data_IF_902801012969
#
_entry.id   IF_902801012969
#
_cell.length_a   1.000
_cell.length_b   1.000
_cell.length_c   1.000
_cell.angle_alpha   90.00
_cell.angle_beta   90.00
_cell.angle_gamma   90.00
#
_symmetry.space_group_name_H-M   'P 1'
#
loop_
_entity.id
_entity.type
_entity.pdbx_description
1 polymer ?
#
# COMPACT_ATOMS: atom_id res chain seq x y z
N UNK A 1 15.82 27.48 2.38
CA UNK A 1 14.86 26.62 1.16
C UNK A 1 13.47 26.52 2.15
N UNK A 2 12.12 26.63 1.51
CA UNK A 2 10.45 26.26 2.38
C UNK A 2 10.53 24.95 2.23
N UNK A 3 10.15 24.59 3.45
CA UNK A 3 10.26 23.00 3.72
C UNK A 3 9.21 22.60 3.01
N UNK A 4 9.42 21.55 1.94
CA UNK A 4 8.72 20.92 1.01
C UNK A 4 7.33 20.13 1.99
N UNK A 5 6.26 20.29 1.68
CA UNK A 5 5.37 20.11 2.54
C UNK A 5 5.14 18.49 2.17
N UNK A 6 5.03 17.77 3.27
CA UNK A 6 5.05 16.03 3.35
C UNK A 6 3.95 15.98 3.86
N UNK A 7 2.36 16.76 3.71
CA UNK A 7 1.35 16.36 3.61
C UNK A 7 0.93 15.69 2.20
N UNK A 8 0.03 14.42 2.06
CA UNK A 8 0.11 14.33 0.74
C UNK A 8 -1.36 14.96 -0.21
N UNK A 9 -1.00 15.03 -1.38
CA UNK A 9 -2.02 15.72 -2.18
C UNK A 9 -3.04 14.91 -2.56
N UNK A 10 -4.40 15.07 -3.00
CA UNK A 10 -5.20 14.06 -3.49
C UNK A 10 -5.61 14.15 -4.94
N UNK A 11 -5.97 13.11 -5.62
CA UNK A 11 -6.05 13.48 -6.92
C UNK A 11 -6.82 12.42 -6.94
N UNK A 12 -8.01 12.48 -7.92
CA UNK A 12 -8.71 11.32 -8.87
C UNK A 12 -8.32 11.44 -10.33
N UNK A 13 -7.32 12.28 -11.06
CA UNK A 13 -7.68 12.66 -12.26
C UNK A 13 -5.70 11.74 -12.45
N UNK A 14 -5.81 10.82 -13.70
CA UNK A 14 -4.49 10.28 -13.87
C UNK A 14 -3.57 11.44 -14.34
N UNK A 15 -4.00 12.25 -15.49
CA UNK A 15 -3.25 13.41 -15.52
C UNK A 15 -2.23 14.05 -14.70
N UNK A 16 -2.84 14.29 -13.18
CA UNK A 16 -1.99 14.46 -12.12
C UNK A 16 -0.78 13.84 -11.91
N UNK A 17 -0.54 12.60 -11.88
CA UNK A 17 0.51 11.96 -11.65
C UNK A 17 0.50 10.83 -13.09
N UNK A 18 0.24 11.14 -13.85
CA UNK A 18 1.24 10.27 -15.52
C UNK A 18 1.80 11.15 -16.09
N UNK A 19 2.74 12.74 -15.74
CA UNK A 19 3.27 13.27 -16.56
C UNK A 19 4.49 12.80 -16.87
N UNK A 20 5.43 13.12 -17.86
CA UNK A 20 7.03 12.77 -18.42
C UNK A 20 7.35 12.75 -17.71
N UNK A 21 8.07 11.31 -17.33
CA UNK A 21 9.46 10.99 -16.25
C UNK A 21 10.46 10.47 -17.06
N UNK A 22 11.76 10.91 -17.14
CA UNK A 22 13.19 10.12 -17.41
C UNK A 22 14.08 10.01 -16.57
N UNK A 23 15.10 8.96 -17.24
CA UNK A 23 16.47 9.16 -16.49
C UNK A 23 17.27 9.82 -17.60
N UNK A 24 17.90 10.74 -17.14
CA UNK A 24 19.05 12.11 -17.53
C UNK A 24 20.20 11.31 -17.79
N UNK A 25 21.47 11.54 -18.14
CA UNK A 25 22.70 11.46 -17.56
C UNK A 25 23.01 12.75 -17.05
N UNK A 26 24.12 12.33 -15.91
CA UNK A 26 24.72 13.25 -15.37
C UNK A 26 25.72 14.49 -16.93
N UNK A 27 26.24 14.01 -17.74
CA UNK A 27 27.12 14.31 -18.50
C UNK A 27 25.85 15.00 -19.34
N UNK A 28 24.89 14.74 -19.45
CA UNK A 28 23.77 15.89 -20.67
C UNK A 28 23.53 17.14 -19.82
N UNK A 29 23.52 17.38 -18.52
CA UNK A 29 23.27 18.75 -17.65
C UNK A 29 24.61 19.25 -17.48
N UNK A 30 25.61 18.45 -17.19
CA UNK A 30 26.80 19.04 -16.73
C UNK A 30 27.79 18.51 -17.75
N UNK A 31 27.73 19.15 -19.28
CA UNK A 31 28.67 18.42 -20.03
C UNK A 31 30.18 18.73 -19.78
N UNK A 32 30.64 19.63 -19.23
CA UNK A 32 32.41 20.14 -18.90
C UNK A 32 32.36 20.14 -17.98
N UNK A 33 31.77 18.93 -17.23
CA UNK A 33 32.07 18.47 -15.27
C UNK A 33 32.93 17.15 -15.76
N UNK A 34 33.94 16.59 -15.10
CA UNK A 34 34.13 15.50 -14.93
C UNK A 34 33.46 14.62 -13.74
N UNK A 35 33.02 14.15 -14.27
CA UNK A 35 31.88 13.44 -13.00
C UNK A 35 32.44 12.39 -12.02
N UNK A 36 33.17 12.17 -10.98
CA UNK A 36 33.95 11.81 -9.79
C UNK A 36 32.83 10.44 -9.61
N UNK A 37 31.42 10.95 -9.06
CA UNK A 37 30.70 9.83 -8.92
C UNK A 37 30.31 8.74 -9.68
N UNK A 38 30.25 7.22 -8.95
CA UNK A 38 30.38 6.32 -10.08
C UNK A 38 28.94 5.15 -9.66
N UNK A 39 28.30 5.54 -8.74
CA UNK A 39 27.37 5.29 -7.82
C UNK A 39 25.66 5.98 -8.34
N UNK A 40 26.04 7.44 -8.77
CA UNK A 40 24.88 7.98 -9.23
C UNK A 40 25.13 8.77 -10.01
N UNK A 41 24.99 8.39 -11.62
CA UNK A 41 25.43 8.71 -12.62
C UNK A 41 24.13 9.50 -13.81
N UNK A 42 23.13 9.03 -13.35
CA UNK A 42 21.68 9.93 -13.94
C UNK A 42 20.90 10.42 -12.85
N UNK A 43 20.27 11.55 -13.18
CA UNK A 43 18.92 12.53 -12.94
C UNK A 43 17.80 11.60 -13.33
N UNK A 44 16.54 11.74 -12.08
CA UNK A 44 15.02 11.14 -12.62
C UNK A 44 14.60 12.24 -12.45
N UNK A 45 14.08 13.13 -13.39
CA UNK A 45 13.54 13.98 -13.83
C UNK A 45 12.06 13.91 -14.78
N UNK A 46 11.42 14.28 -14.15
CA UNK A 46 9.75 14.49 -14.07
C UNK A 46 9.10 16.11 -14.18
N UNK A 47 8.40 15.92 -15.08
CA UNK A 47 7.67 17.14 -15.99
C UNK A 47 6.54 17.49 -15.81
N UNK A 48 5.65 17.45 -14.37
CA UNK A 48 4.56 17.72 -14.08
C UNK A 48 3.59 19.46 -15.10
N UNK A 49 2.55 18.89 -15.20
CA UNK A 49 2.06 19.62 -15.86
C UNK A 49 1.59 21.08 -14.98
N UNK A 50 2.08 22.33 -16.07
CA UNK A 50 1.77 23.49 -15.39
C UNK A 50 3.31 23.76 -14.22
N UNK A 51 3.82 22.89 -13.96
CA UNK A 51 5.22 23.26 -13.40
C UNK A 51 6.79 23.40 -13.97
N UNK A 52 7.53 23.62 -13.42
CA UNK A 52 8.91 23.81 -13.78
C UNK A 52 9.19 22.05 -13.48
N UNK A 53 10.07 21.69 -14.41
CA UNK A 53 10.93 20.07 -14.05
C UNK A 53 11.16 19.81 -13.08
N UNK A 54 11.33 18.84 -11.95
CA UNK A 54 11.68 18.21 -11.14
C UNK A 54 12.55 17.35 -10.71
N UNK A 55 13.40 17.52 -10.79
CA UNK A 55 14.90 16.78 -10.24
C UNK A 55 14.21 15.49 -8.75
N UNK A 56 13.47 14.74 -8.76
CA UNK A 56 12.94 13.66 -7.92
C UNK A 56 13.90 12.62 -7.17
N UNK A 57 15.59 12.09 -7.87
CA UNK A 57 16.54 11.90 -7.26
C UNK A 57 18.15 11.71 -8.14
N UNK A 58 18.66 11.65 -7.67
CA UNK A 58 20.04 10.95 -8.40
C UNK A 58 20.51 9.31 -8.00
N UNK A 59 20.22 8.32 -9.34
CA UNK A 59 20.07 7.24 -9.16
C UNK A 59 21.34 7.11 -10.12
N UNK A 60 21.49 5.21 -9.71
CA UNK A 60 22.35 4.78 -10.41
C UNK A 60 22.57 4.56 -12.17
N UNK A 61 23.27 4.17 -13.16
CA UNK A 61 22.73 4.47 -14.30
C UNK A 61 21.90 2.83 -14.74
N UNK A 62 21.83 1.97 -13.94
CA UNK A 62 20.97 0.86 -13.80
C UNK A 62 19.82 0.93 -13.52
N UNK A 63 19.49 2.09 -13.16
CA UNK A 63 18.46 2.43 -12.04
C UNK A 63 17.00 2.60 -13.25
N UNK A 64 15.95 1.90 -13.02
CA UNK A 64 14.64 1.92 -13.95
C UNK A 64 13.52 2.61 -13.19
N UNK A 65 13.14 3.55 -13.94
CA UNK A 65 11.37 4.22 -13.69
C UNK A 65 10.43 3.10 -13.99
N UNK A 66 9.78 2.94 -13.26
CA UNK A 66 8.27 2.55 -13.60
C UNK A 66 7.00 3.46 -13.59
N UNK A 67 6.96 4.39 -15.24
CA UNK A 67 6.23 5.29 -15.27
C UNK A 67 4.53 5.22 -14.64
N UNK A 68 4.04 6.17 -13.80
CA UNK A 68 2.82 5.57 -13.80
C UNK A 68 1.35 5.50 -14.73
N UNK A 69 2.31 6.12 -15.76
CA UNK A 69 1.31 5.79 -17.36
C UNK A 69 1.14 4.55 -17.79
N UNK A 70 2.20 3.19 -17.30
CA UNK A 70 2.36 2.14 -17.60
C UNK A 70 1.37 1.28 -17.06
N UNK A 71 0.77 1.44 -15.33
CA UNK A 71 -0.05 1.52 -14.79
C UNK A 71 -1.72 1.57 -14.97
N UNK A 72 -1.30 2.82 -15.19
CA UNK A 72 -2.86 3.63 -16.27
C UNK A 72 -3.40 2.26 -17.33
N UNK A 73 -2.27 1.97 -17.98
CA UNK A 73 -2.26 1.45 -19.38
C UNK A 73 -2.85 -0.12 -19.24
N UNK A 74 -2.33 -0.84 -18.08
CA UNK A 74 -3.21 -2.04 -17.94
C UNK A 74 -4.61 -1.87 -16.82
N UNK A 75 -4.51 -0.86 -16.11
CA UNK A 75 -5.83 -0.80 -14.88
C UNK A 75 -6.94 -0.80 -16.45
N UNK A 76 -6.67 0.41 -17.09
CA UNK A 76 -7.76 0.66 -18.19
C UNK A 76 -8.20 -0.17 -19.41
N UNK A 77 -6.94 -1.05 -19.56
CA UNK A 77 -7.50 -2.19 -20.42
C UNK A 77 -7.97 -3.15 -19.53
N UNK A 78 -7.84 -3.75 -18.43
CA UNK A 78 -8.53 -4.63 -17.92
C UNK A 78 -10.05 -4.28 -16.78
N UNK A 79 -10.09 -2.68 -16.73
CA UNK A 79 -11.03 -2.54 -15.16
C UNK A 79 -11.74 -1.74 -16.62
N UNK A 80 -12.95 -1.58 -16.68
CA UNK A 80 -13.94 -0.72 -17.36
C UNK A 80 -14.10 0.52 -16.98
N UNK A 81 -14.76 0.55 -15.68
CA UNK A 81 -15.46 1.10 -14.37
C UNK A 81 -14.60 1.26 -13.54
N UNK A 82 -14.02 2.19 -12.77
CA UNK A 82 -13.41 2.18 -11.93
C UNK A 82 -12.96 3.94 -11.31
N UNK A 83 -12.73 3.88 -9.93
CA UNK A 83 -12.66 5.45 -9.26
C UNK A 83 -11.25 5.18 -8.69
N UNK A 84 -10.55 6.52 -9.36
CA UNK A 84 -9.35 6.41 -8.87
C UNK A 84 -9.35 7.29 -7.82
N UNK A 85 -8.40 6.88 -6.73
CA UNK A 85 -7.76 7.77 -6.05
C UNK A 85 -6.77 8.04 -5.36
N UNK A 86 -6.08 9.03 -5.57
CA UNK A 86 -4.24 9.01 -5.11
C UNK A 86 -4.04 10.50 -4.10
N UNK A 87 -3.22 9.47 -3.37
CA UNK A 87 -1.91 10.21 -2.63
C UNK A 87 -0.75 10.23 -3.05
N UNK A 88 -0.36 11.51 -3.12
CA UNK A 88 1.04 12.17 -3.47
C UNK A 88 1.63 12.54 -2.84
N UNK A 89 3.03 13.22 -3.11
CA UNK A 89 3.95 14.18 -2.32
C UNK A 89 4.60 14.43 -3.82
N UNK A 90 5.18 16.11 -3.18
CA UNK A 90 5.80 16.77 -3.64
C UNK A 90 7.03 16.26 -4.24
N UNK A 91 7.77 15.25 -3.20
CA UNK A 91 8.72 14.48 -3.47
C UNK A 91 8.58 13.25 -4.83
N UNK A 92 7.66 13.18 -4.87
CA UNK A 92 7.23 11.62 -6.51
C UNK A 92 7.28 10.20 -5.34
N UNK A 93 5.76 10.84 -4.28
CA UNK A 93 5.60 9.49 -4.22
C UNK A 93 4.35 9.38 -4.23
N UNK A 94 3.85 8.12 -4.61
CA UNK A 94 1.93 7.53 -4.99
C UNK A 94 1.49 7.01 -4.33
N UNK A 95 0.70 6.59 -3.53
CA UNK A 95 -0.05 5.53 -3.19
C UNK A 95 -1.59 5.98 -4.37
N UNK A 96 -1.51 4.91 -5.15
CA UNK A 96 -2.93 4.74 -5.74
C UNK A 96 -3.46 3.71 -5.93
N UNK A 97 -5.01 4.29 -5.80
CA UNK A 97 -6.39 3.14 -4.97
C UNK A 97 -6.77 3.41 -6.59
N UNK A 98 -7.12 2.14 -6.90
CA UNK A 98 -8.07 1.43 -7.98
C UNK A 98 -9.50 1.02 -7.46
N UNK A 99 -10.17 1.72 -7.23
CA UNK A 99 -11.28 1.56 -6.20
C UNK A 99 -12.63 0.93 -7.58
N UNK A 100 -12.94 -0.66 -7.14
CA UNK A 100 -13.96 -1.22 -8.13
C UNK A 100 -15.27 -1.06 -7.97
N UNK A 101 -16.08 -0.83 -8.97
CA UNK A 101 -17.85 -0.33 -8.86
C UNK A 101 -18.34 -1.99 -8.34
N UNK A 102 -17.82 -2.95 -8.12
CA UNK A 102 -17.97 -4.04 -7.45
C UNK A 102 -18.70 -4.17 -6.52
N UNK A 103 -19.01 -5.37 -5.82
CA UNK A 103 -19.41 -5.39 -3.80
C UNK A 103 -19.05 -4.40 -3.28
N UNK A 104 -20.21 -4.14 -2.58
CA UNK A 104 -20.22 -3.74 -1.01
C UNK A 104 -20.52 -4.07 -0.06
N UNK A 105 -19.60 -3.91 0.40
CA UNK A 105 -19.64 -4.91 2.25
C UNK A 105 -20.00 -3.62 3.12
N UNK A 106 -21.42 -3.93 3.74
CA UNK A 106 -21.39 -3.02 4.83
C UNK A 106 -20.84 -3.61 6.46
N UNK A 107 -20.22 -2.62 6.64
CA UNK A 107 -19.93 -2.49 8.08
C UNK A 107 -20.83 -1.98 9.27
N UNK A 108 -20.99 -2.48 10.46
CA UNK A 108 -21.72 -1.62 11.82
C UNK A 108 -23.23 -1.11 11.27
N UNK A 109 -23.36 -0.21 12.00
CA UNK A 109 -25.10 0.76 11.26
C UNK A 109 -24.71 1.25 10.33
N UNK A 110 -26.03 1.88 9.50
CA UNK A 110 -25.73 2.74 8.64
C UNK A 110 -25.48 2.33 7.35
N UNK A 111 -25.51 2.98 6.21
CA UNK A 111 -24.50 2.90 4.83
C UNK A 111 -22.95 3.10 5.19
N UNK A 112 -22.35 2.59 6.20
CA UNK A 112 -21.11 2.13 6.02
C UNK A 112 -20.54 1.20 5.22
N UNK A 113 -20.01 1.47 3.93
CA UNK A 113 -19.63 0.44 2.62
C UNK A 113 -18.47 0.20 2.08
N UNK A 114 -17.71 -0.95 2.04
CA UNK A 114 -16.89 -1.29 1.75
C UNK A 114 -16.54 -1.51 0.32
N UNK A 115 -15.72 -1.11 -0.67
CA UNK A 115 -15.48 -1.57 -1.73
C UNK A 115 -14.46 -2.47 -2.26
N UNK A 116 -14.12 -3.20 -2.94
CA UNK A 116 -12.66 -3.77 -3.05
C UNK A 116 -11.72 -2.85 -3.85
N UNK A 117 -10.47 -2.81 -3.27
CA UNK A 117 -9.77 -1.34 -4.04
C UNK A 117 -8.27 -2.24 -4.39
N UNK A 118 -7.63 -1.81 -5.35
CA UNK A 118 -6.05 -2.39 -5.67
C UNK A 118 -5.43 -0.88 -5.69
N UNK A 119 -4.34 -1.60 -4.34
CA UNK A 119 -3.54 -0.18 -4.07
C UNK A 119 -1.97 -0.21 -4.75
N UNK A 120 -1.43 0.66 -5.46
CA UNK A 120 -0.07 0.46 -6.30
C UNK A 120 0.36 1.64 -4.97
N UNK A 121 1.62 1.25 -4.44
CA UNK A 121 2.54 2.10 -4.67
C UNK A 121 3.79 2.14 -5.68
N UNK A 122 4.03 3.30 -5.58
CA UNK A 122 4.96 4.04 -6.48
C UNK A 122 6.18 4.79 -6.20
N UNK A 123 7.46 5.60 -6.26
CA UNK A 123 7.78 6.43 -6.18
C UNK A 123 8.76 6.41 -7.50
N UNK A 124 9.21 8.20 -7.54
CA UNK A 124 10.34 8.47 -8.44
C UNK A 124 11.88 8.93 -7.58
N UNK A 125 11.38 9.06 -6.72
CA UNK A 125 12.73 9.63 -6.00
C UNK A 125 13.51 8.23 -4.90
N UNK A 126 13.07 6.80 -5.52
CA UNK A 126 13.62 5.47 -5.77
C UNK A 126 14.01 5.22 -3.64
N UNK A 127 12.96 6.42 -2.92
CA UNK A 127 13.16 5.47 -1.86
C UNK A 127 11.98 4.31 -1.59
N UNK A 128 11.18 4.47 -1.86
CA UNK A 128 9.76 3.46 -2.10
C UNK A 128 9.94 2.18 -3.10
N UNK A 129 9.84 1.16 -3.43
CA UNK A 129 10.22 0.31 -4.68
C UNK A 129 9.04 0.37 -4.98
N UNK A 130 8.33 0.23 -6.14
CA UNK A 130 7.28 -0.08 -6.59
C UNK A 130 6.49 -1.32 -5.55
N UNK A 131 5.44 -1.07 -5.09
CA UNK A 131 4.42 -2.24 -4.55
C UNK A 131 2.87 -2.70 -4.63
N UNK A 132 2.36 -3.51 -5.38
CA UNK A 132 1.14 -3.69 -5.47
C UNK A 132 0.77 -4.51 -4.12
N UNK A 133 0.39 -3.16 -3.25
CA UNK A 133 -0.18 -3.85 -1.86
C UNK A 133 -1.28 -4.76 -2.43
N UNK A 134 -0.84 -6.13 -1.18
CA UNK A 134 -1.72 -7.12 -1.14
C UNK A 134 -1.28 -7.98 -2.08
N UNK A 135 0.03 -8.26 -2.75
CA UNK A 135 1.02 -9.37 -3.19
C UNK A 135 1.53 -9.70 -1.99
N UNK A 136 1.43 -11.14 -1.56
CA UNK A 136 2.18 -11.70 -0.51
C UNK A 136 3.58 -11.84 -1.44
N UNK A 137 4.47 -11.31 -1.16
CA UNK A 137 5.76 -11.38 -2.37
C UNK A 137 6.82 -12.07 -1.17
N UNK A 138 6.93 -13.69 -0.97
CA UNK A 138 7.76 -14.14 0.02
C UNK A 138 8.02 -15.24 -0.29
N UNK A 139 8.58 -16.03 -1.47
CA UNK A 139 8.83 -17.08 -1.38
C UNK A 139 10.00 -17.50 -3.15
N UNK A 140 10.92 -18.15 -2.46
CA UNK A 140 12.45 -18.00 -3.32
C UNK A 140 12.12 -20.09 -3.72
N UNK A 141 11.48 -20.38 -3.54
CA UNK A 141 10.95 -22.31 -3.43
C UNK A 141 9.40 -22.38 -4.51
N UNK A 142 9.39 -22.90 -5.20
CA UNK A 142 7.80 -23.70 -6.06
C UNK A 142 8.08 -24.81 -5.43
N UNK A 143 7.00 -25.19 -4.62
CA UNK A 143 6.48 -26.41 -4.34
C UNK A 143 5.30 -26.55 -5.53
N UNK A 144 5.12 -26.93 -5.84
CA UNK A 144 3.90 -27.30 -7.03
C UNK A 144 2.58 -27.66 -6.37
N UNK A 145 1.36 -27.18 -6.75
CA UNK A 145 0.17 -27.05 -6.40
C UNK A 145 -0.31 -26.21 -5.06
N UNK A 146 -0.42 -24.99 -5.42
CA UNK A 146 -1.35 -23.72 -4.39
C UNK A 146 -1.79 -22.64 -5.03
N UNK A 147 -2.96 -22.28 -5.17
CA UNK A 147 -3.30 -21.44 -6.01
C UNK A 147 -2.68 -19.68 -5.65
N UNK A 148 -2.32 -19.00 -6.20
CA UNK A 148 -2.13 -17.43 -5.92
C UNK A 148 -2.94 -16.91 -4.75
N UNK A 149 -2.61 -16.56 -3.73
CA UNK A 149 -3.55 -15.24 -3.46
C UNK A 149 -2.79 -13.81 -3.18
N UNK A 150 -3.60 -13.19 -3.69
CA UNK A 150 -3.77 -12.09 -3.30
C UNK A 150 -4.59 -11.23 -2.11
N UNK A 151 -3.91 -10.08 -1.02
CA UNK A 151 -4.88 -9.38 -0.12
C UNK A 151 -5.60 -8.32 -0.79
N UNK A 152 -7.09 -8.48 -0.36
CA UNK A 152 -7.80 -7.68 -0.67
C UNK A 152 -8.01 -6.71 0.05
N UNK A 153 -7.50 -5.03 -0.48
CA UNK A 153 -7.72 -3.94 0.18
C UNK A 153 -8.99 -3.43 -0.44
N UNK A 154 -9.58 -2.43 1.09
CA UNK A 154 -10.92 -1.89 0.71
C UNK A 154 -10.97 -0.72 0.86
N UNK A 155 -12.00 0.16 0.10
CA UNK A 155 -11.81 1.42 0.14
C UNK A 155 -13.29 1.85 1.06
N UNK A 156 -13.25 2.50 1.92
CA UNK A 156 -14.44 3.31 2.56
C UNK A 156 -14.66 4.50 2.08
N UNK A 157 -16.10 4.12 1.50
CA UNK A 157 -16.85 5.34 0.97
C UNK A 157 -16.90 6.38 1.78
N UNK A 158 -17.21 6.33 3.18
CA UNK A 158 -17.49 7.42 3.85
C UNK A 158 -16.49 8.54 4.26
N UNK A 159 -15.28 7.89 4.12
CA UNK A 159 -14.24 8.55 4.40
C UNK A 159 -13.52 8.82 3.01
N UNK A 160 -13.56 8.03 2.22
CA UNK A 160 -13.11 8.67 0.74
C UNK A 160 -11.57 7.54 1.26
N UNK A 161 -11.43 6.87 1.90
CA UNK A 161 -10.03 6.38 2.38
C UNK A 161 -9.80 4.64 2.10
N UNK A 162 -8.31 4.65 1.76
CA UNK A 162 -8.25 3.14 1.74
C UNK A 162 -8.01 2.51 2.65
N UNK A 163 -8.35 0.82 2.97
CA UNK A 163 -8.12 0.18 4.04
C UNK A 163 -7.31 -1.16 3.41
N UNK A 164 -5.74 -1.75 4.05
CA UNK A 164 -5.33 -2.64 3.45
C UNK A 164 -5.89 -3.85 3.66
N UNK A 165 -5.82 -5.02 3.18
CA UNK A 165 -5.75 -6.08 3.34
C UNK A 165 -4.83 -7.14 4.30
N UNK A 166 -4.41 -6.33 5.19
CA UNK A 166 -3.56 -6.79 6.35
C UNK A 166 -3.34 -8.39 6.87
N UNK A 167 -4.72 -8.68 7.22
CA UNK A 167 -4.54 -10.32 7.17
C UNK A 167 -4.80 -11.15 6.34
N UNK A 168 -4.85 -10.90 4.66
CA UNK A 168 -5.23 -11.52 4.05
C UNK A 168 -4.09 -12.07 3.63
N UNK A 169 -2.95 -12.23 4.21
CA UNK A 169 -2.14 -12.66 4.49
C UNK A 169 -1.69 -14.38 5.01
N UNK A 170 -2.94 -14.37 5.57
CA UNK A 170 -2.99 -15.98 6.47
C UNK A 170 -3.80 -16.77 5.82
N UNK A 171 -3.90 -17.96 6.24
CA UNK A 171 -4.89 -18.69 5.39
C UNK A 171 -6.68 -18.93 5.89
N UNK A 172 -6.24 -18.39 7.26
CA UNK A 172 -7.43 -18.90 8.17
C UNK A 172 -6.94 -17.68 9.24
N UNK A 173 -8.22 -17.65 9.51
CA UNK A 173 -8.25 -16.70 10.95
C UNK A 173 -7.64 -17.40 12.58
N UNK A 174 -7.42 -18.39 12.38
CA UNK A 174 -6.46 -19.29 13.68
C UNK A 174 -5.21 -19.29 13.21
N UNK A 175 -4.88 -19.72 11.88
CA UNK A 175 -3.54 -19.16 11.77
C UNK A 175 -2.68 -17.80 12.35
N UNK A 176 -3.85 -16.85 12.00
CA UNK A 176 -3.48 -15.29 12.21
C UNK A 176 -3.67 -15.00 13.45
N UNK A 177 -4.69 -15.39 14.46
CA UNK A 177 -4.45 -15.55 15.52
C UNK A 177 -3.50 -15.87 16.43
N UNK A 178 -2.67 -17.01 15.79
CA UNK A 178 -1.30 -17.78 16.30
C UNK A 178 -0.31 -17.02 16.25
N UNK A 179 -0.33 -16.37 15.09
CA UNK A 179 0.90 -15.40 14.71
C UNK A 179 0.89 -13.94 15.38
N UNK A 180 -0.56 -13.51 15.95
CA UNK A 180 -0.35 -12.42 16.66
C UNK A 180 -0.03 -12.72 18.46
N UNK A 181 -0.76 -14.03 18.68
CA UNK A 181 -0.13 -14.65 20.34
C UNK A 181 1.21 -14.95 20.39
N UNK A 182 1.62 -15.51 19.78
CA UNK A 182 3.65 -15.80 19.61
C UNK A 182 4.17 -14.27 19.44
N UNK A 183 3.50 -13.25 18.81
CA UNK A 183 4.17 -11.85 18.92
C UNK A 183 4.91 -11.69 17.68
N UNK A 184 4.80 -10.18 17.21
CA UNK A 184 5.71 -10.13 16.01
C UNK A 184 7.15 -10.66 16.22
N UNK A 185 7.89 -11.42 15.45
CA UNK A 185 9.53 -11.65 14.96
C UNK A 185 10.13 -10.50 15.43
N UNK A 186 10.96 -10.23 16.30
CA UNK A 186 11.64 -9.31 16.84
C UNK A 186 12.91 -8.77 16.06
N UNK A 187 13.47 -10.44 15.26
CA UNK A 187 14.70 -10.11 13.87
C UNK A 187 14.05 -10.65 12.89
N UNK A 188 14.80 -9.80 11.71
CA UNK A 188 14.20 -9.97 10.62
C UNK A 188 14.36 -11.66 10.07
N UNK A 189 15.32 -12.35 10.32
CA UNK A 189 15.58 -13.54 10.07
C UNK A 189 14.72 -14.28 10.48
N UNK A 190 13.93 -14.27 11.77
CA UNK A 190 12.94 -15.29 12.45
C UNK A 190 11.65 -14.75 11.64
N UNK A 191 11.48 -13.30 11.62
CA UNK A 191 10.48 -13.14 10.50
C UNK A 191 10.29 -13.95 9.03
N UNK A 192 11.74 -13.93 8.54
CA UNK A 192 11.45 -14.58 7.16
C UNK A 192 11.45 -16.07 7.53
N UNK A 193 12.00 -16.90 8.25
CA UNK A 193 11.99 -18.46 8.65
C UNK A 193 10.48 -18.67 8.97
N UNK A 194 9.91 -17.59 9.84
CA UNK A 194 8.07 -18.12 10.36
C UNK A 194 7.24 -17.63 8.83
N UNK A 195 7.83 -16.79 8.42
CA UNK A 195 7.11 -16.23 6.37
C UNK A 195 7.67 -17.49 6.02
N UNK A 196 8.45 -17.72 5.76
CA UNK A 196 9.28 -19.45 4.65
C UNK A 196 8.01 -20.54 5.40
N UNK A 197 7.55 -20.61 6.78
CA UNK A 197 7.21 -21.20 7.39
C UNK A 197 5.47 -21.44 6.99
N UNK A 198 5.21 -20.23 6.62
CA UNK A 198 3.69 -19.79 6.37
C UNK A 198 3.45 -20.10 4.21
N UNK A 199 2.40 -21.09 4.18
CA UNK A 199 2.19 -21.21 3.01
C UNK A 199 3.01 -20.53 1.44
N UNK A 200 4.15 -20.97 0.84
CA UNK A 200 4.26 -19.97 -0.24
C UNK A 200 3.74 -19.40 -1.04
N UNK A 201 2.83 -17.88 -0.94
CA UNK A 201 1.82 -17.58 -2.17
C UNK A 201 2.69 -17.03 -3.65
N UNK A 202 2.53 -17.64 -4.15
CA UNK A 202 3.32 -17.94 -5.83
C UNK A 202 2.83 -16.76 -6.56
N UNK A 203 3.75 -15.67 -7.23
CA UNK A 203 3.22 -15.39 -8.89
C UNK A 203 4.17 -16.33 -9.81
N UNK A 204 3.56 -17.15 -10.23
CA UNK A 204 3.54 -18.18 -11.28
C UNK A 204 3.93 -17.45 -12.73
N UNK A 205 5.10 -17.02 -13.53
CA UNK A 205 5.01 -17.71 -14.71
C UNK A 205 5.04 -18.58 -15.31
N UNK A 206 4.42 -19.19 -15.86
CA UNK A 206 4.24 -19.81 -16.93
C UNK A 206 5.19 -19.78 -18.21
N UNK A 207 6.20 -20.37 -18.40
CA UNK A 207 6.99 -20.26 -19.82
C UNK A 207 6.70 -21.64 -20.44
N UNK A 208 5.67 -21.74 -21.38
CA UNK A 208 5.75 -22.59 -21.99
C UNK A 208 6.74 -22.81 -23.22
N UNK A 209 7.54 -23.58 -22.91
CA UNK A 209 8.53 -24.21 -23.44
C UNK A 209 9.95 -22.89 -23.65
N UNK A 210 10.46 -22.98 -23.07
CA UNK A 210 12.03 -22.68 -23.27
C UNK A 210 13.02 -22.22 -21.82
N UNK A 211 14.23 -22.41 -21.19
CA UNK A 211 15.06 -22.43 -20.40
C UNK A 211 15.04 -20.88 -20.67
N UNK A 212 14.87 -20.69 -19.28
CA UNK A 212 14.90 -19.65 -18.15
C UNK A 212 13.76 -19.29 -17.05
N UNK A 213 14.02 -20.22 -15.56
CA UNK A 213 13.49 -19.43 -14.45
C UNK A 213 13.65 -18.49 -14.55
N UNK A 214 12.85 -17.12 -14.61
CA UNK A 214 12.68 -16.29 -14.06
C UNK A 214 11.74 -16.03 -13.23
N UNK A 215 12.19 -16.57 -11.77
CA UNK A 215 11.50 -16.52 -10.39
C UNK A 215 11.54 -14.82 -10.39
N UNK A 216 10.48 -14.11 -10.76
CA UNK A 216 9.27 -13.26 -10.51
C UNK A 216 9.23 -13.22 -9.02
N UNK A 217 10.31 -13.77 -7.76
CA UNK A 217 10.21 -13.32 -6.74
C UNK A 217 11.31 -11.98 -6.52
N UNK A 218 10.62 -10.36 -6.22
CA UNK A 218 11.21 -9.90 -5.26
C UNK A 218 10.48 -8.41 -5.55
N UNK A 219 10.38 -8.05 -4.57
CA UNK A 219 10.28 -6.14 -5.00
C UNK A 219 10.93 -5.74 -6.13
N UNK A 220 9.78 -5.08 -7.28
CA UNK A 220 10.84 -4.70 -8.14
C UNK A 220 11.56 -3.88 -7.89
N UNK A 221 13.08 -4.43 -7.83
CA UNK A 221 14.47 -3.16 -7.79
C UNK A 221 13.89 -2.94 -8.78
N UNK A 222 14.47 -1.76 -9.10
CA UNK A 222 14.07 -0.59 -9.93
C UNK A 222 15.96 -0.99 -10.94
N UNK A 223 16.50 -1.99 -10.31
CA UNK A 223 17.81 -1.88 -11.28
C UNK A 223 17.47 -3.02 -12.44
N UNK A 224 18.07 -2.90 -13.62
CA UNK A 224 17.83 -3.28 -14.90
C UNK A 224 16.08 -3.90 -14.77
N UNK A 225 15.53 -3.39 -14.44
CA UNK A 225 13.49 -3.71 -14.58
C UNK A 225 13.68 -3.89 -16.39
N UNK A 226 12.76 -5.07 -16.93
CA UNK A 226 12.11 -5.25 -17.97
C UNK A 226 11.04 -4.31 -18.07
N UNK A 227 10.61 -3.26 -18.48
CA UNK A 227 9.56 -2.91 -18.31
C UNK A 227 7.89 -3.68 -19.04
N UNK A 228 8.61 -4.34 -20.34
CA UNK A 228 7.84 -5.32 -21.16
C UNK A 228 6.88 -6.89 -19.86
N UNK A 229 8.06 -7.11 -19.35
CA UNK A 229 7.74 -8.15 -18.34
C UNK A 229 7.18 -7.72 -16.96
N UNK A 230 7.36 -6.70 -16.43
CA UNK A 230 6.22 -6.05 -15.21
C UNK A 230 5.22 -5.72 -16.15
N UNK A 231 4.99 -5.30 -17.37
CA UNK A 231 3.83 -5.02 -18.22
C UNK A 231 2.67 -6.44 -17.83
N UNK A 232 2.98 -7.30 -17.98
CA UNK A 232 2.84 -8.67 -18.04
C UNK A 232 2.39 -9.29 -16.69
N UNK A 233 3.47 -8.92 -15.57
CA UNK A 233 3.37 -8.74 -14.04
C UNK A 233 2.02 -8.76 -13.91
N UNK A 234 1.84 -6.93 -13.88
CA UNK A 234 0.46 -6.35 -13.80
C UNK A 234 -0.50 -6.79 -14.26
N UNK A 235 -0.24 -7.20 -15.25
CA UNK A 235 -1.55 -7.39 -16.02
C UNK A 235 -2.26 -9.10 -14.99
N UNK A 236 -1.46 -9.65 -14.57
CA UNK A 236 -1.61 -11.18 -14.37
C UNK A 236 -2.08 -10.90 -12.26
N UNK A 237 -1.60 -9.73 -12.04
CA UNK A 237 -1.91 -9.49 -10.75
C UNK A 237 -3.03 -8.90 -10.29
N UNK A 238 -3.42 -7.52 -11.49
CA UNK A 238 -4.64 -6.89 -11.72
C UNK A 238 -6.17 -8.12 -12.45
N UNK A 239 -5.83 -9.42 -13.06
CA UNK A 239 -6.30 -10.50 -13.42
C UNK A 239 -6.88 -11.41 -12.10
N UNK A 240 -5.65 -11.71 -11.23
CA UNK A 240 -5.98 -12.56 -10.18
C UNK A 240 -7.26 -11.40 -9.01
N UNK A 241 -6.79 -10.57 -8.93
CA UNK A 241 -7.33 -9.10 -8.03
C UNK A 241 -9.05 -9.64 -8.21
N UNK A 242 -9.28 -9.13 -9.77
CA UNK A 242 -10.89 -9.34 -9.80
C UNK A 242 -11.53 -10.39 -9.85
N UNK A 243 -10.39 -11.64 -9.75
CA UNK A 243 -11.41 -12.97 -9.06
C UNK A 243 -11.48 -13.07 -7.90
N UNK A 244 -10.95 -12.56 -6.87
CA UNK A 244 -11.01 -12.97 -5.54
C UNK A 244 -12.16 -12.21 -4.92
N UNK A 245 -13.29 -13.00 -4.11
CA UNK A 245 -14.58 -12.12 -3.93
C UNK A 245 -14.05 -11.43 -2.51
N UNK A 246 -14.12 -12.24 -1.45
CA UNK A 246 -13.04 -11.75 0.02
C UNK A 246 -12.14 -12.60 0.42
N UNK A 247 -11.59 -11.85 1.28
CA UNK A 247 -10.29 -11.89 2.71
C UNK A 247 -10.95 -11.57 3.68
N UNK A 248 -9.97 -12.40 4.63
CA UNK A 248 -9.59 -12.55 5.94
C UNK A 248 -10.16 -11.13 6.89
N UNK A 249 -9.41 -9.96 6.28
CA UNK A 249 -9.53 -8.87 6.55
C UNK A 249 -10.74 -8.59 6.93
N UNK A 250 -11.51 -8.58 6.27
CA UNK A 250 -13.31 -8.26 6.18
C UNK A 250 -13.72 -8.96 7.06
N UNK A 251 -13.29 -10.25 7.83
CA UNK A 251 -13.99 -10.64 8.65
C UNK A 251 -13.66 -10.21 9.75
N UNK A 252 -11.94 -9.60 9.94
CA UNK A 252 -11.98 -8.78 10.90
C UNK A 252 -12.39 -7.47 11.19
N UNK A 253 -12.24 -6.31 9.97
CA UNK A 253 -12.89 -5.32 10.36
C UNK A 253 -14.40 -5.74 10.90
N UNK A 254 -15.40 -6.70 10.53
CA UNK A 254 -16.66 -6.87 11.18
C UNK A 254 -16.62 -7.06 12.33
N UNK A 255 -15.63 -7.79 13.11
CA UNK A 255 -14.96 -8.28 14.64
C UNK A 255 -14.53 -6.53 14.99
N UNK A 256 -14.33 -5.64 14.96
CA UNK A 256 -13.73 -4.71 15.25
C UNK A 256 -14.89 -3.83 15.60
N UNK A 257 -15.65 -3.56 14.56
CA UNK A 257 -17.19 -3.18 14.21
C UNK A 257 -18.15 -3.45 15.52
N UNK A 258 -17.81 -4.72 16.24
CA UNK A 258 -18.55 -5.19 17.02
C UNK A 258 -18.45 -4.91 18.57
N UNK A 259 -17.05 -4.30 18.31
CA UNK A 259 -16.51 -4.33 20.04
C UNK A 259 -16.32 -3.20 20.17
N UNK A 260 -17.02 -2.46 20.96
CA UNK A 260 -17.16 -0.76 21.75
C UNK A 260 -15.76 -0.46 22.21
N UNK A 261 -15.55 0.44 22.39
CA UNK A 261 -14.41 1.19 23.41
C UNK A 261 -14.98 2.78 23.65
N UNK A 262 -14.85 2.89 24.63
CA UNK A 262 -14.53 4.00 25.43
C UNK A 262 -13.62 5.00 25.18
N UNK A 263 -13.40 6.16 25.52
CA UNK A 263 -13.29 7.56 25.07
C UNK A 263 -11.41 7.01 26.02
N UNK A 264 -11.32 6.87 27.08
CA UNK A 264 -10.55 6.50 27.98
C UNK A 264 -9.68 5.51 26.89
N UNK A 265 -10.05 4.42 26.74
CA UNK A 265 -9.83 3.18 26.14
C UNK A 265 -9.01 3.49 24.77
N UNK A 266 -9.94 3.88 24.42
CA UNK A 266 -9.15 4.61 22.51
C UNK A 266 -7.88 5.41 22.82
N UNK A 267 -8.20 6.21 23.80
CA UNK A 267 -6.49 7.19 24.12
C UNK A 267 -5.88 6.45 24.17
N UNK A 268 -5.86 5.18 25.21
CA UNK A 268 -4.89 4.47 25.48
C UNK A 268 -4.54 3.80 24.40
N UNK A 269 -5.35 3.08 23.41
CA UNK A 269 -4.95 2.31 22.74
C UNK A 269 -3.69 3.08 21.39
N UNK A 270 -4.39 3.94 21.37
CA UNK A 270 -3.83 5.27 20.29
C UNK A 270 -2.22 5.64 21.17
N UNK A 271 -1.54 5.77 22.15
CA UNK A 271 -0.77 5.50 22.76
C UNK A 271 0.37 4.47 23.11
N UNK A 272 -0.55 3.36 23.09
CA UNK A 272 -0.05 1.62 23.00
C UNK A 272 0.70 1.68 21.36
N UNK A 273 -0.46 1.87 20.67
CA UNK A 273 0.21 2.09 19.50
C UNK A 273 1.68 3.08 18.86
N UNK A 274 1.90 3.94 19.60
CA UNK A 274 2.70 4.71 19.86
C UNK A 274 2.45 6.15 18.69
N UNK A 275 1.32 6.36 18.13
CA UNK A 275 1.34 7.09 17.27
C UNK A 275 1.31 8.52 18.03
N UNK A 276 2.36 9.06 17.10
CA UNK A 276 2.32 10.81 17.26
C UNK A 276 1.66 11.68 17.60
N UNK A 277 1.51 12.31 19.01
CA UNK A 277 0.42 13.04 19.98
C UNK A 277 -0.86 13.82 18.87
N UNK A 278 -0.05 14.29 18.17
CA UNK A 278 -0.73 15.71 16.88
C UNK A 278 -1.93 14.44 16.52
N UNK A 279 -1.36 13.53 15.75
CA UNK A 279 -1.98 12.37 15.22
C UNK A 279 -3.13 11.87 16.05
N UNK A 280 -2.78 11.36 16.81
CA UNK A 280 -3.78 11.03 18.06
C UNK A 280 -4.86 11.92 18.04
N UNK A 281 -4.83 12.79 18.47
CA UNK A 281 -5.46 13.84 18.77
C UNK A 281 -6.62 14.44 17.53
N UNK A 282 -5.79 13.80 16.31
CA UNK A 282 -6.69 13.82 15.04
C UNK A 282 -7.43 12.70 14.78
N UNK A 283 -6.93 11.77 14.92
CA UNK A 283 -7.70 10.71 15.12
C UNK A 283 -8.79 10.22 16.26
N UNK A 284 -8.71 11.05 17.35
CA UNK A 284 -9.49 11.06 18.44
C UNK A 284 -10.59 11.89 17.76
N UNK A 285 -10.57 13.61 16.91
CA UNK A 285 -11.49 14.19 16.59
C UNK A 285 -12.03 13.47 15.56
N UNK A 286 -11.87 12.52 14.30
CA UNK A 286 -12.24 12.14 13.49
C UNK A 286 -12.97 11.09 13.73
N UNK A 287 -12.82 10.18 14.93
CA UNK A 287 -13.60 9.46 15.47
C UNK A 287 -14.70 9.85 15.96
N UNK A 288 -14.80 10.60 16.56
CA UNK A 288 -16.54 11.40 16.99
C UNK A 288 -16.96 11.78 15.91
N UNK A 289 -16.31 12.59 15.20
CA UNK A 289 -16.96 12.58 13.99
C UNK A 289 -17.85 11.88 12.88
N UNK A 290 -17.21 11.17 12.88
CA UNK A 290 -17.79 9.44 12.03
C UNK A 290 -18.71 8.67 13.21
N UNK A 291 -18.45 9.16 14.71
CA UNK A 291 -19.69 8.36 15.22
C UNK A 291 -21.20 9.36 15.01
N UNK A 292 -20.90 10.67 14.59
CA UNK A 292 -21.87 11.28 14.70
C UNK A 292 -22.69 11.01 12.84
N UNK A 293 -22.03 11.04 11.90
CA UNK A 293 -22.29 10.54 10.64
C UNK A 293 -23.01 8.96 10.67
N UNK A 294 -22.41 8.09 11.37
CA UNK A 294 -23.04 6.63 11.36
C UNK A 294 -23.70 6.50 12.69
N UNK A 295 -24.33 7.76 13.15
CA UNK A 295 -25.17 7.33 14.16
C UNK A 295 -24.05 6.12 15.00
N UNK A 296 -23.46 5.69 15.45
CA UNK A 296 -22.53 4.69 15.79
C UNK A 296 -22.50 5.13 17.10
N UNK A 297 -22.41 4.21 18.04
CA UNK A 297 -21.81 4.42 19.09
C UNK A 297 -20.13 3.85 18.97
N UNK A 298 -19.22 4.81 19.92
CA UNK A 298 -17.58 4.28 19.79
C UNK A 298 -17.17 2.86 19.64
N UNK A 299 -16.54 2.25 18.42
CA UNK A 299 -16.02 1.04 18.76
C UNK A 299 -14.37 0.68 17.91
N UNK A 300 -13.76 -0.09 18.00
CA UNK A 300 -12.64 -0.44 17.38
C UNK A 300 -12.95 -0.06 15.73
N UNK A 301 -13.18 -0.54 14.92
CA UNK A 301 -13.56 0.06 13.35
C UNK A 301 -13.50 1.14 13.41
N UNK A 302 -13.98 2.09 13.93
CA UNK A 302 -14.03 3.52 14.00
C UNK A 302 -12.51 4.16 14.38
N UNK A 303 -12.42 3.68 15.40
CA UNK A 303 -11.05 4.08 16.19
C UNK A 303 -9.80 3.84 14.73
N UNK A 304 -9.84 2.66 14.44
CA UNK A 304 -9.01 2.10 13.00
C UNK A 304 -9.28 3.10 12.03
N UNK A 305 -10.29 3.04 11.43
CA UNK A 305 -10.62 4.13 10.54
C UNK A 305 -9.96 5.79 10.79
N UNK A 306 -10.68 6.17 11.89
CA UNK A 306 -10.05 7.19 12.15
C UNK A 306 -8.64 7.65 12.15
N UNK A 307 -7.48 6.46 12.86
CA UNK A 307 -6.06 6.37 12.77
C UNK A 307 -5.54 6.03 11.39
N UNK A 308 -6.13 5.43 10.61
CA UNK A 308 -6.27 5.29 9.27
C UNK A 308 -6.01 6.48 8.00
N UNK A 309 -7.21 7.09 7.92
CA UNK A 309 -7.43 8.79 7.35
C UNK A 309 -6.64 9.45 7.93
N UNK A 310 -6.05 9.92 9.34
CA UNK A 310 -5.51 10.67 9.54
C UNK A 310 -3.72 10.35 9.03
N UNK A 311 -3.61 8.93 9.26
CA UNK A 311 -2.25 8.85 8.55
C UNK A 311 -2.04 8.93 7.23
N UNK A 312 -2.96 9.59 6.51
CA UNK A 312 -3.05 9.58 5.02
C UNK A 312 -3.48 11.07 4.69
N UNK A 313 -3.90 11.93 5.52
CA UNK A 313 -4.67 13.08 5.41
C UNK A 313 -3.77 13.87 6.00
N UNK A 314 -3.37 13.90 6.97
CA UNK A 314 -2.64 14.82 7.73
C UNK A 314 -1.32 15.46 7.34
N UNK A 315 -0.72 16.43 8.06
CA UNK A 315 0.40 16.64 7.70
C UNK A 315 1.77 16.20 8.89
N UNK A 316 2.65 14.86 8.55
CA UNK A 316 3.03 14.40 9.55
C UNK A 316 4.34 14.31 8.92
N UNK A 317 5.37 14.20 9.51
CA UNK A 317 7.03 14.21 9.07
C UNK A 317 7.15 12.83 8.91
N UNK A 318 6.60 12.36 7.95
CA UNK A 318 6.29 11.00 7.52
C UNK A 318 6.73 10.46 5.84
N UNK A 319 7.28 9.39 5.61
CA UNK A 319 6.67 9.36 4.34
C UNK A 319 5.80 8.19 3.92
N UNK A 320 4.91 7.95 2.63
CA UNK A 320 4.26 7.44 2.43
C UNK A 320 4.38 5.69 2.91
N UNK A 321 5.70 5.21 2.90
CA UNK A 321 5.87 3.95 3.14
C UNK A 321 5.98 3.77 4.53
N UNK A 322 6.16 5.51 5.42
CA UNK A 322 6.32 4.78 6.99
C UNK A 322 4.72 5.17 7.41
N UNK A 323 3.95 5.70 6.82
CA UNK A 323 2.56 5.87 7.31
C UNK A 323 1.82 4.26 6.90
N UNK A 324 2.27 3.47 5.81
CA UNK A 324 1.45 2.20 5.74
C UNK A 324 2.39 1.24 6.69
N UNK A 325 3.38 1.27 7.20
CA UNK A 325 3.82 0.26 8.06
C UNK A 325 3.50 0.57 9.81
N UNK A 326 3.18 1.91 9.77
CA UNK A 326 2.44 2.44 11.59
C UNK A 326 0.74 2.04 10.76
N UNK A 327 0.08 1.94 9.89
CA UNK A 327 -1.73 1.71 9.64
C UNK A 327 -1.07 -0.15 9.60
N UNK A 328 -0.13 -0.83 9.65
CA UNK A 328 -0.31 -2.36 9.30
C UNK A 328 -0.18 -2.35 11.19
N UNK A 329 0.98 -2.22 12.16
CA UNK A 329 1.04 -2.18 13.24
C UNK A 329 0.17 -1.95 13.91
N UNK A 330 -0.57 -1.03 13.70
CA UNK A 330 -1.88 -0.36 14.43
C UNK A 330 -2.85 -1.26 14.11
N UNK A 331 -2.69 -2.19 12.90
CA UNK A 331 -4.24 -3.00 12.65
C UNK A 331 -3.93 -3.94 13.20
N UNK A 332 -2.63 -4.59 13.44
CA UNK A 332 -2.60 -6.25 13.84
C UNK A 332 -2.68 -6.01 15.56
N UNK A 333 -2.43 -4.55 16.04
CA UNK A 333 -2.68 -4.49 17.44
C UNK A 333 -4.16 -4.41 18.21
N UNK A 334 -4.74 -4.19 16.95
CA UNK A 334 -6.67 -4.09 17.62
C UNK A 334 -6.98 -5.08 16.94
N UNK A 335 -6.22 -5.74 15.57
CA UNK A 335 -7.34 -7.38 15.58
C UNK A 335 -6.84 -8.34 16.79
N UNK A 336 -5.52 -8.06 17.14
CA UNK A 336 -5.43 -9.00 18.54
C UNK A 336 -6.26 -8.68 19.75
N UNK A 337 -6.84 -7.26 19.55
CA UNK A 337 -7.81 -7.03 21.34
C UNK A 337 -8.69 -7.58 20.67
N UNK A 338 -9.39 -7.70 19.23
CA UNK A 338 -11.02 -7.70 19.13
C UNK A 338 -10.80 -9.76 18.88
N UNK A 339 -9.88 -10.46 18.99
CA UNK A 339 -10.15 -11.58 18.85
C UNK A 339 -9.95 -12.54 20.34
N UNK A 340 -8.93 -11.70 21.20
CA UNK A 340 -8.72 -12.21 22.28
C UNK A 340 -9.52 -11.66 23.44
N UNK A 341 -10.29 -10.97 23.12
CA UNK A 341 -11.79 -10.49 24.30
C UNK A 341 -12.64 -11.47 23.89
N UNK A 342 -12.88 -12.30 25.08
CA UNK A 342 -14.20 -12.53 24.65
C UNK A 342 -15.22 -11.63 24.73
#
# INVERSE_FOLDING_TARGET
MPAVSNRPSASSQWDDICFPVKAVPFTDILPDYEIAATDRQQLIIGEPSGRMPIVYAAQSNEYSIIPNSLLRQVVDRLISDYILDVRFTANGEFAINIVTQGERFQIGKQTDTLTRSLVFNNSYNGKMPFKVQGTVVNTTTVEHYQEARMRISYYRQVCSNSLMGWSDEFMNLDEYLNWLLKGKPKKYKEAKEIKTSFQAAYTYQHLKGQQQEQTLSRKFHHKGLDLDLFEQYLEQVVAQFLKQDTGLTLDIYKKMAKQQVDKQHAEQLLIDAKLPKMLARQAMTRMGEEERLLESEPNVWLLYNAINYTLFTAQANMSINDRFRQDEAVYHDLAQLVLTSN
#
